data_IF_628859092376
#
_entry.id   IF_628859092376
#
_cell.length_a   1.000
_cell.length_b   1.000
_cell.length_c   1.000
_cell.angle_alpha   90.00
_cell.angle_beta   90.00
_cell.angle_gamma   90.00
#
_symmetry.space_group_name_H-M   'P 1'
#
loop_
_entity.id
_entity.type
_entity.pdbx_description
1 polymer ?
#
# COMPACT_ATOMS: atom_id res chain seq x y z
N UNK A 1 25.86 -21.05 -23.64
CA UNK A 1 25.49 -20.09 -22.87
C UNK A 1 25.02 -20.60 -21.36
N UNK A 2 25.60 -20.34 -20.65
CA UNK A 2 24.82 -20.16 -19.19
C UNK A 2 23.36 -19.39 -19.35
N UNK A 3 22.34 -20.63 -18.54
CA UNK A 3 20.67 -20.43 -18.80
C UNK A 3 20.61 -19.24 -17.76
N UNK A 4 21.13 -18.09 -16.82
CA UNK A 4 21.18 -17.77 -16.22
C UNK A 4 19.30 -17.30 -16.14
N UNK A 5 19.14 -17.41 -15.01
CA UNK A 5 17.44 -17.23 -14.79
C UNK A 5 17.48 -16.11 -13.48
N UNK A 6 18.24 -15.86 -12.93
CA UNK A 6 17.89 -14.78 -11.84
C UNK A 6 19.59 -14.23 -11.13
N UNK A 7 19.76 -12.85 -10.88
CA UNK A 7 20.71 -12.95 -10.14
C UNK A 7 20.71 -11.73 -9.63
N UNK A 8 21.03 -11.79 -8.43
CA UNK A 8 21.68 -10.17 -7.52
C UNK A 8 23.35 -9.68 -7.74
N UNK A 9 22.81 -8.53 -8.08
CA UNK A 9 24.40 -7.55 -8.22
C UNK A 9 24.67 -6.99 -6.64
N UNK A 10 25.44 -6.56 -6.27
CA UNK A 10 25.50 -5.97 -5.36
C UNK A 10 26.74 -4.66 -5.89
N UNK A 11 26.18 -3.30 -6.41
CA UNK A 11 27.70 -2.47 -6.77
C UNK A 11 27.50 -1.65 -5.72
N UNK A 12 28.98 -1.56 -4.65
CA UNK A 12 29.33 -0.54 -3.89
C UNK A 12 30.29 0.92 -4.40
N UNK A 13 29.76 1.81 -4.02
CA UNK A 13 30.34 3.19 -5.01
C UNK A 13 30.68 3.89 -3.74
N UNK A 14 32.19 4.75 -3.97
CA UNK A 14 32.35 5.72 -2.91
C UNK A 14 32.11 7.48 -3.25
N UNK A 15 31.17 7.83 -2.29
CA UNK A 15 30.77 9.48 -3.23
C UNK A 15 31.41 9.74 -2.07
N UNK A 16 32.95 10.60 -3.34
CA UNK A 16 33.85 11.37 -3.32
C UNK A 16 33.48 12.84 -2.43
N UNK A 17 32.16 13.52 -2.56
CA UNK A 17 31.74 14.55 -2.45
C UNK A 17 31.11 14.44 -0.98
N UNK A 18 30.34 13.48 -0.91
CA UNK A 18 29.54 13.48 0.57
C UNK A 18 30.45 12.38 1.80
N UNK A 19 31.34 11.97 1.05
CA UNK A 19 32.44 10.67 1.93
C UNK A 19 32.11 9.57 2.19
N UNK A 20 30.93 9.04 1.38
CA UNK A 20 29.90 7.86 2.02
C UNK A 20 30.20 6.96 1.27
N UNK A 21 29.97 5.50 1.24
CA UNK A 21 29.73 4.48 0.60
C UNK A 21 28.66 3.97 0.38
N UNK A 22 28.00 4.11 -0.95
CA UNK A 22 26.29 3.73 -1.34
C UNK A 22 26.61 2.48 -1.54
N UNK A 23 25.69 1.73 -1.03
CA UNK A 23 25.89 0.39 -1.51
C UNK A 23 24.39 -0.13 -2.60
N UNK A 24 24.39 -0.45 -3.55
CA UNK A 24 23.35 -0.52 -4.72
C UNK A 24 23.05 -1.99 -4.93
N UNK A 25 21.89 -2.62 -4.44
CA UNK A 25 21.44 -3.95 -4.51
C UNK A 25 20.61 -4.26 -5.70
N UNK A 26 21.07 -4.84 -6.61
CA UNK A 26 20.00 -5.09 -8.22
C UNK A 26 19.63 -6.60 -8.04
N UNK A 27 18.27 -6.76 -8.36
CA UNK A 27 17.57 -7.97 -8.88
C UNK A 27 17.65 -8.20 -10.25
N UNK A 28 18.56 -9.16 -10.87
CA UNK A 28 18.06 -9.22 -12.36
C UNK A 28 17.30 -10.16 -12.56
N UNK A 29 16.41 -10.18 -13.31
CA UNK A 29 15.72 -10.89 -14.06
C UNK A 29 16.24 -10.64 -15.60
N UNK A 30 16.32 -12.41 -15.98
CA UNK A 30 16.47 -12.93 -17.09
C UNK A 30 15.27 -13.44 -17.71
N UNK A 31 15.27 -12.85 -19.00
CA UNK A 31 14.12 -13.61 -19.73
C UNK A 31 14.28 -15.22 -20.32
N UNK A 32 14.95 -15.90 -19.72
CA UNK A 32 15.46 -17.39 -19.73
C UNK A 32 14.46 -17.79 -18.29
N UNK A 33 14.31 -17.09 -17.14
CA UNK A 33 13.28 -17.29 -16.39
C UNK A 33 11.98 -17.91 -16.85
N UNK A 34 10.97 -16.67 -17.41
CA UNK A 34 10.14 -16.89 -18.46
C UNK A 34 10.44 -18.11 -19.53
N UNK A 35 11.42 -18.47 -20.11
CA UNK A 35 11.35 -19.06 -21.27
C UNK A 35 11.53 -20.46 -20.72
N UNK A 36 12.22 -20.86 -19.77
CA UNK A 36 12.31 -22.03 -19.21
C UNK A 36 11.02 -22.55 -18.34
N UNK A 37 10.08 -21.98 -18.47
CA UNK A 37 8.79 -22.56 -17.81
C UNK A 37 8.67 -22.23 -16.42
N UNK A 38 9.41 -22.18 -15.92
CA UNK A 38 9.82 -21.83 -14.32
C UNK A 38 9.07 -20.96 -13.43
N UNK A 39 8.63 -19.53 -14.14
CA UNK A 39 7.46 -18.65 -14.05
C UNK A 39 6.47 -19.35 -13.92
N UNK A 40 6.12 -20.36 -15.06
CA UNK A 40 4.98 -20.65 -15.28
C UNK A 40 4.32 -21.78 -14.06
N UNK A 41 5.49 -22.60 -13.63
CA UNK A 41 5.01 -23.64 -12.66
C UNK A 41 5.30 -23.21 -11.01
N UNK A 42 5.66 -21.86 -10.96
CA UNK A 42 6.04 -20.95 -10.02
C UNK A 42 4.65 -20.32 -9.60
N UNK A 43 4.01 -19.88 -10.63
CA UNK A 43 3.09 -19.13 -10.62
C UNK A 43 3.19 -17.64 -10.09
N UNK A 44 2.12 -16.75 -9.94
CA UNK A 44 2.16 -15.34 -9.81
C UNK A 44 2.53 -15.36 -8.39
N UNK A 45 2.04 -15.83 -7.47
CA UNK A 45 2.13 -16.04 -6.03
C UNK A 45 3.52 -16.41 -5.62
N UNK A 46 4.14 -17.45 -6.04
CA UNK A 46 5.30 -18.13 -5.41
C UNK A 46 6.63 -17.14 -5.94
N UNK A 47 6.04 -16.83 -7.38
CA UNK A 47 6.80 -16.06 -8.35
C UNK A 47 7.32 -14.76 -7.39
N UNK A 48 6.36 -13.77 -7.21
CA UNK A 48 6.40 -12.17 -6.66
C UNK A 48 6.93 -12.59 -4.96
N UNK A 49 6.86 -13.81 -4.35
CA UNK A 49 6.85 -14.14 -3.16
C UNK A 49 8.63 -14.18 -2.89
N UNK A 50 9.01 -14.96 -3.78
CA UNK A 50 10.38 -15.27 -3.84
C UNK A 50 11.12 -13.77 -4.03
N UNK A 51 10.74 -13.27 -4.93
CA UNK A 51 11.66 -11.76 -5.66
C UNK A 51 11.33 -10.68 -4.50
N UNK A 52 10.77 -10.71 -3.68
CA UNK A 52 10.50 -9.95 -2.22
C UNK A 52 11.44 -10.83 -1.25
N UNK A 53 11.55 -11.62 -1.21
CA UNK A 53 12.32 -12.52 -0.35
C UNK A 53 13.97 -12.53 -0.45
N UNK A 54 14.50 -12.50 -2.15
CA UNK A 54 15.53 -12.08 -2.18
C UNK A 54 16.33 -10.24 -2.45
N UNK A 55 14.67 -9.55 -2.34
CA UNK A 55 15.34 -7.97 -2.07
C UNK A 55 15.84 -7.40 -0.77
N UNK A 56 15.82 -8.63 0.34
CA UNK A 56 16.73 -8.94 1.69
C UNK A 56 17.95 -9.22 1.90
N UNK A 57 18.15 -9.88 0.91
CA UNK A 57 19.61 -10.57 0.22
C UNK A 57 20.64 -9.73 0.71
N UNK A 58 21.75 -10.23 1.56
CA UNK A 58 22.67 -9.43 1.63
C UNK A 58 24.32 -10.45 0.96
N UNK A 59 25.28 -9.66 1.33
CA UNK A 59 26.49 -9.87 0.33
C UNK A 59 26.98 -11.54 0.38
N UNK A 60 26.23 -11.77 1.60
CA UNK A 60 26.48 -13.85 2.14
C UNK A 60 25.26 -14.77 0.86
N UNK A 61 24.25 -13.95 0.43
CA UNK A 61 23.02 -15.05 -0.56
C UNK A 61 22.34 -15.30 0.60
N UNK A 62 22.30 -14.53 2.07
CA UNK A 62 21.36 -14.42 3.01
C UNK A 62 20.12 -13.87 3.18
N UNK A 63 19.17 -13.92 3.07
CA UNK A 63 17.88 -13.13 3.40
C UNK A 63 17.35 -13.14 4.83
N UNK A 64 17.07 -12.02 5.40
CA UNK A 64 16.16 -11.77 6.94
C UNK A 64 14.81 -10.82 6.33
N UNK A 65 13.94 -10.87 5.97
CA UNK A 65 12.56 -10.82 6.00
C UNK A 65 11.98 -11.01 6.94
N UNK A 66 11.00 -10.30 7.61
CA UNK A 66 9.84 -10.85 8.75
C UNK A 66 8.81 -10.74 7.76
N UNK A 67 7.70 -11.71 8.50
CA UNK A 67 6.34 -11.77 7.53
C UNK A 67 6.11 -10.14 7.69
N UNK A 68 5.96 -9.59 8.38
CA UNK A 68 5.41 -7.97 8.71
C UNK A 68 5.77 -7.56 7.75
N UNK A 69 7.54 -7.40 7.52
CA UNK A 69 8.18 -6.91 6.29
C UNK A 69 7.78 -6.97 4.58
N UNK A 70 7.51 -8.35 4.42
CA UNK A 70 7.06 -8.86 3.09
C UNK A 70 5.07 -8.87 3.69
N UNK A 71 4.21 -8.93 3.96
CA UNK A 71 3.39 -7.88 4.39
C UNK A 71 2.87 -6.65 3.86
N UNK A 72 4.01 -5.93 4.07
CA UNK A 72 3.96 -4.73 3.67
C UNK A 72 4.90 -3.88 2.32
N UNK A 73 5.26 -5.10 1.59
CA UNK A 73 6.29 -4.62 0.26
C UNK A 73 5.27 -5.56 -0.54
N UNK A 74 4.74 -6.60 0.02
CA UNK A 74 3.16 -7.46 -0.97
C UNK A 74 2.01 -6.51 -1.00
N UNK A 75 1.89 -5.79 -0.27
CA UNK A 75 0.61 -4.93 -0.02
C UNK A 75 -0.45 -6.42 0.53
N UNK A 76 -0.04 -7.39 1.01
CA UNK A 76 -1.09 -8.55 1.61
C UNK A 76 -1.24 -8.62 3.50
N UNK A 77 -2.11 -9.57 3.88
CA UNK A 77 -1.97 -9.96 5.11
C UNK A 77 -0.66 -10.60 5.53
N UNK A 78 -0.62 -10.57 7.01
CA UNK A 78 0.68 -11.69 7.06
C UNK A 78 0.37 -12.87 7.20
N UNK A 79 -1.04 -13.00 7.35
CA UNK A 79 -1.47 -14.70 7.08
C UNK A 79 -1.10 -14.94 5.93
N UNK A 80 -1.80 -14.58 4.97
CA UNK A 80 -1.65 -14.64 3.29
C UNK A 80 0.03 -14.61 2.70
N UNK A 81 0.96 -14.24 3.17
CA UNK A 81 2.44 -13.85 3.48
C UNK A 81 3.03 -15.56 3.73
N UNK A 82 2.59 -15.82 5.04
CA UNK A 82 3.10 -17.23 6.07
C UNK A 82 2.49 -18.04 4.51
N UNK A 83 1.14 -18.31 4.30
CA UNK A 83 1.05 -19.26 3.53
C UNK A 83 1.98 -19.10 2.28
N UNK A 84 2.04 -17.97 1.08
CA UNK A 84 2.55 -18.23 0.31
C UNK A 84 4.71 -18.44 0.30
N UNK A 85 4.92 -17.98 1.46
CA UNK A 85 6.47 -18.32 2.50
C UNK A 85 6.23 -20.08 1.92
N UNK A 86 5.32 -20.63 2.93
CA UNK A 86 4.88 -22.29 3.24
C UNK A 86 4.65 -22.62 1.98
N UNK A 87 4.07 -22.47 0.63
CA UNK A 87 3.66 -23.27 -0.51
C UNK A 87 5.01 -23.02 -1.38
N UNK A 88 6.01 -21.68 -1.19
CA UNK A 88 7.71 -21.83 -1.67
C UNK A 88 8.33 -22.69 -1.35
N UNK A 89 8.24 -22.80 0.02
CA UNK A 89 9.31 -23.74 0.51
C UNK A 89 9.09 -25.44 0.31
N UNK A 90 8.09 -25.82 -0.17
CA UNK A 90 7.38 -27.06 -0.54
C UNK A 90 7.40 -26.91 -2.09
N UNK A 91 7.85 -25.61 -2.63
CA UNK A 91 8.09 -25.85 -4.34
C UNK A 91 9.44 -26.88 -4.84
N UNK A 92 9.50 -27.72 -5.58
CA UNK A 92 10.52 -28.04 -6.49
C UNK A 92 10.31 -27.82 -8.04
N UNK A 93 11.75 -27.67 -8.21
CA UNK A 93 11.49 -27.58 -9.74
C UNK A 93 12.63 -28.16 -10.09
N UNK A 94 12.60 -29.57 -10.80
CA UNK A 94 13.50 -30.42 -11.33
C UNK A 94 13.51 -31.41 -10.01
N UNK A 95 13.13 -31.21 -9.25
CA UNK A 95 12.95 -32.42 -7.85
C UNK A 95 14.04 -31.54 -6.77
N UNK A 96 14.02 -29.90 -7.45
CA UNK A 96 15.11 -29.20 -6.22
C UNK A 96 14.55 -28.03 -5.78
N UNK A 97 15.04 -28.30 -4.33
CA UNK A 97 14.28 -26.68 -3.77
C UNK A 97 14.72 -25.41 -4.36
N UNK A 98 14.02 -24.32 -4.33
CA UNK A 98 14.54 -22.93 -4.67
C UNK A 98 15.11 -22.00 -3.63
N UNK A 99 14.05 -22.53 -2.45
CA UNK A 99 14.21 -21.52 -1.12
C UNK A 99 14.75 -22.21 -0.14
N UNK A 100 15.26 -22.09 0.42
CA UNK A 100 15.68 -22.94 2.32
C UNK A 100 15.38 -22.10 2.86
N UNK A 101 15.03 -22.53 4.40
CA UNK A 101 14.93 -21.76 5.36
C UNK A 101 15.30 -22.41 6.47
N UNK A 102 16.43 -21.55 7.71
CA UNK A 102 16.92 -21.63 8.68
C UNK A 102 16.14 -20.92 9.97
N UNK A 103 15.99 -21.84 10.61
CA UNK A 103 15.35 -21.02 11.81
C UNK A 103 16.47 -20.39 13.06
N UNK A 104 16.50 -19.64 13.07
CA UNK A 104 18.36 -19.40 13.65
C UNK A 104 17.71 -18.55 15.22
N UNK A 105 17.99 -18.65 15.82
CA UNK A 105 18.22 -17.93 17.59
C UNK A 105 19.38 -17.55 18.05
N UNK A 106 19.44 -15.68 18.15
CA UNK A 106 20.33 -15.01 18.96
C UNK A 106 20.33 -14.59 20.45
N UNK A 107 20.52 -15.74 21.37
CA UNK A 107 19.88 -15.44 22.93
C UNK A 107 20.64 -14.42 23.49
N UNK A 108 21.98 -13.55 22.87
CA UNK A 108 22.38 -12.32 23.32
C UNK A 108 21.54 -11.48 23.10
N UNK A 109 20.76 -10.74 21.78
CA UNK A 109 19.99 -10.05 21.46
C UNK A 109 18.87 -10.09 21.22
N UNK A 110 17.84 -11.67 21.22
CA UNK A 110 16.57 -11.37 21.34
C UNK A 110 16.16 -13.06 21.72
N UNK A 111 15.23 -13.25 23.02
CA UNK A 111 14.91 -14.22 22.92
C UNK A 111 14.06 -15.17 22.24
N UNK A 112 13.77 -14.63 20.76
CA UNK A 112 13.00 -15.12 19.70
C UNK A 112 13.96 -15.38 18.61
N UNK A 113 12.72 -16.79 18.16
CA UNK A 113 13.66 -17.16 16.67
C UNK A 113 13.20 -16.93 15.31
N UNK A 114 14.27 -16.36 14.57
CA UNK A 114 13.95 -15.52 13.51
C UNK A 114 14.17 -16.91 12.06
N UNK A 115 13.49 -16.39 10.98
CA UNK A 115 14.18 -16.89 10.00
C UNK A 115 14.80 -16.64 8.79
N UNK A 116 15.59 -17.31 8.37
CA UNK A 116 16.99 -16.88 7.58
C UNK A 116 16.51 -17.93 6.30
N UNK A 117 16.44 -16.99 4.75
CA UNK A 117 16.00 -17.98 3.52
C UNK A 117 17.92 -17.58 2.76
N UNK A 118 17.57 -18.35 2.30
CA UNK A 118 18.65 -18.52 1.19
C UNK A 118 18.10 -19.01 -0.41
N UNK A 119 18.28 -18.91 -1.09
CA UNK A 119 17.56 -18.67 -2.47
C UNK A 119 19.13 -19.72 -3.30
N UNK A 120 18.66 -20.43 -3.35
CA UNK A 120 19.94 -21.75 -4.16
C UNK A 120 19.88 -21.06 -5.59
N UNK A 121 21.48 -21.85 -5.81
CA UNK A 121 21.67 -21.55 -6.99
C UNK A 121 21.61 -22.57 -8.31
N UNK A 122 20.80 -23.54 -7.87
CA UNK A 122 19.69 -23.78 -8.99
C UNK A 122 19.08 -23.25 -9.53
N UNK A 123 18.54 -22.03 -9.51
CA UNK A 123 17.88 -21.03 -10.32
C UNK A 123 18.68 -19.69 -11.02
N UNK A 124 20.51 -20.78 -11.16
CA UNK A 124 21.56 -20.21 -11.92
C UNK A 124 21.62 -18.71 -11.43
N UNK A 125 21.40 -18.64 -9.94
CA UNK A 125 21.80 -17.62 -9.42
C UNK A 125 23.12 -17.64 -8.91
N UNK A 126 24.24 -17.46 -9.36
CA UNK A 126 25.57 -16.93 -9.25
C UNK A 126 25.78 -15.53 -9.09
N UNK A 127 26.03 -15.39 -7.61
CA UNK A 127 26.53 -14.03 -6.97
C UNK A 127 27.87 -13.54 -7.05
N UNK A 128 28.61 -14.80 -7.11
CA UNK A 128 30.14 -14.40 -7.47
C UNK A 128 30.98 -15.77 -8.82
N UNK A 129 31.36 -15.55 -9.00
CA UNK A 129 32.16 -16.05 -10.48
C UNK A 129 33.17 -17.37 -9.09
N UNK A 130 32.61 -18.55 -8.44
CA UNK A 130 33.17 -18.95 -7.70
C UNK A 130 33.48 -20.49 -9.05
N UNK A 131 35.03 -20.73 -9.24
CA UNK A 131 35.19 -21.60 -9.94
C UNK A 131 34.82 -23.10 -9.93
N UNK A 132 34.55 -23.46 -10.83
CA UNK A 132 33.40 -24.69 -11.31
C UNK A 132 34.68 -25.63 -10.09
N UNK A 133 34.27 -25.89 -8.81
CA UNK A 133 34.66 -27.30 -7.92
C UNK A 133 33.04 -27.84 -7.70
N UNK A 134 33.22 -28.85 -8.17
CA UNK A 134 32.06 -30.13 -8.44
C UNK A 134 31.79 -30.79 -7.15
N UNK A 135 31.00 -30.23 -6.26
CA UNK A 135 30.20 -30.64 -5.52
C UNK A 135 29.01 -31.44 -5.64
N UNK A 136 29.30 -33.23 -6.00
CA UNK A 136 30.08 -34.07 -4.84
C UNK A 136 29.01 -34.41 -3.90
N UNK A 137 28.55 -35.36 -3.97
CA UNK A 137 27.28 -36.73 -3.70
C UNK A 137 26.80 -35.49 -2.60
N UNK A 138 25.39 -35.67 -2.78
CA UNK A 138 23.87 -36.14 -1.77
C UNK A 138 23.92 -37.20 -1.60
N UNK A 139 24.17 -38.38 -0.63
CA UNK A 139 23.52 -39.16 0.03
C UNK A 139 22.21 -38.79 0.32
N UNK A 140 20.91 -39.55 -0.22
CA UNK A 140 20.04 -39.63 0.24
C UNK A 140 20.02 -40.31 1.82
N UNK A 141 19.54 -39.46 2.79
CA UNK A 141 19.16 -40.54 4.01
C UNK A 141 18.27 -41.63 3.87
N UNK A 142 18.44 -42.90 3.88
CA UNK A 142 17.66 -44.31 3.36
C UNK A 142 16.12 -44.41 3.93
N UNK A 143 15.26 -44.45 3.12
CA UNK A 143 14.39 -45.53 3.15
C UNK A 143 14.69 -47.02 3.90
N UNK A 144 14.26 -47.32 5.12
CA UNK A 144 14.38 -49.03 5.42
C UNK A 144 13.64 -49.86 4.57
N UNK A 145 13.57 -50.53 3.60
CA UNK A 145 12.79 -51.53 3.22
C UNK A 145 12.72 -52.98 3.85
N UNK A 146 11.55 -53.21 4.91
CA UNK A 146 11.71 -54.27 5.02
C UNK A 146 10.37 -54.94 4.65
N UNK A 147 10.22 -56.35 4.00
CA UNK A 147 9.32 -57.25 3.44
C UNK A 147 9.62 -58.27 4.01
N UNK A 148 8.24 -59.39 4.16
CA UNK A 148 7.30 -59.55 4.83
C UNK A 148 7.19 -60.61 5.70
N UNK A 149 5.79 -60.82 6.44
CA UNK A 149 5.67 -61.64 7.37
C UNK A 149 3.92 -62.09 7.15
N UNK A 150 3.13 -62.86 7.31
CA UNK A 150 2.51 -63.76 7.25
C UNK A 150 1.45 -63.98 8.31
N UNK A 151 -0.12 -63.84 8.64
CA UNK A 151 -0.79 -64.11 8.61
C UNK A 151 -0.97 -63.43 10.16
N UNK A 152 -2.09 -63.48 10.56
CA UNK A 152 -3.85 -63.89 10.43
C UNK A 152 -4.75 -63.67 11.43
N UNK A 153 -6.33 -63.41 11.41
CA UNK A 153 -7.73 -63.97 11.93
C UNK A 153 -7.46 -62.77 13.13
N UNK A 154 -8.70 -61.84 13.20
CA UNK A 154 -9.71 -61.94 14.30
C UNK A 154 -10.30 -60.90 14.41
N UNK A 155 -12.13 -60.55 14.03
CA UNK A 155 -13.27 -60.31 14.92
C UNK A 155 -13.17 -59.23 15.61
N UNK A 156 -14.02 -58.36 15.76
CA UNK A 156 -15.34 -58.57 15.66
C UNK A 156 -16.09 -57.22 16.70
N UNK A 157 -16.46 -56.35 16.23
CA UNK A 157 -17.72 -55.69 17.45
C UNK A 157 -17.38 -54.47 18.03
N UNK A 158 -18.21 -53.53 18.30
CA UNK A 158 -19.82 -52.96 17.92
C UNK A 158 -19.96 -51.72 18.40
N UNK A 159 -21.21 -50.93 18.20
CA UNK A 159 -21.33 -49.61 18.14
C UNK A 159 -21.52 -49.45 19.63
N UNK A 160 -21.27 -48.31 19.77
CA UNK A 160 -22.68 -47.50 20.75
C UNK A 160 -22.33 -45.49 20.39
N UNK A 161 -22.85 -44.81 20.37
CA UNK A 161 -23.36 -43.99 20.69
C UNK A 161 -24.37 -43.58 21.70
N UNK A 162 -25.47 -42.36 21.85
CA UNK A 162 -24.35 -41.27 22.64
C UNK A 162 -25.32 -41.16 24.49
N UNK A 163 -25.57 -40.26 24.99
CA UNK A 163 -26.22 -38.79 24.61
C UNK A 163 -25.57 -37.37 24.89
N UNK A 164 -25.73 -36.76 24.55
CA UNK A 164 -26.25 -34.96 25.08
C UNK A 164 -25.50 -34.29 26.45
N UNK A 165 -24.92 -33.58 26.62
CA UNK A 165 -24.40 -32.44 27.81
C UNK A 165 -24.73 -30.37 26.86
N UNK A 166 -25.79 -29.99 27.07
CA UNK A 166 -25.88 -29.09 27.01
C UNK A 166 -25.65 -27.69 27.36
N UNK A 167 -24.80 -26.85 27.27
CA UNK A 167 -25.19 -25.51 27.78
C UNK A 167 -25.13 -24.20 27.28
N UNK A 168 -26.11 -23.24 27.07
CA UNK A 168 -26.39 -22.43 26.25
C UNK A 168 -25.96 -20.90 27.22
N UNK A 169 -25.15 -20.17 25.97
CA UNK A 169 -25.38 -19.06 26.29
C UNK A 169 -24.44 -17.75 24.83
N UNK A 170 -25.53 -17.22 24.90
CA UNK A 170 -24.76 -15.49 23.73
C UNK A 170 -25.21 -15.84 22.19
N UNK A 171 -25.90 -15.49 21.62
CA UNK A 171 -26.63 -14.35 21.68
C UNK A 171 -26.32 -13.51 20.38
N UNK A 172 -26.47 -12.81 19.30
CA UNK A 172 -26.68 -11.93 18.78
C UNK A 172 -25.48 -11.38 17.15
N UNK A 173 -25.79 -11.49 16.41
CA UNK A 173 -25.05 -10.96 15.11
C UNK A 173 -25.33 -11.41 13.78
N UNK A 174 -26.21 -11.37 13.02
CA UNK A 174 -25.76 -11.54 11.77
C UNK A 174 -25.03 -11.23 10.85
N UNK A 175 -24.26 -12.33 10.04
CA UNK A 175 -22.95 -12.58 9.45
C UNK A 175 -23.85 -12.09 7.85
N UNK A 176 -23.43 -11.00 7.74
CA UNK A 176 -23.69 -10.33 6.30
C UNK A 176 -23.01 -11.19 5.22
N UNK A 177 -23.49 -11.99 4.32
CA UNK A 177 -22.77 -12.33 3.19
C UNK A 177 -22.14 -11.44 2.58
N UNK A 178 -20.24 -11.62 2.88
CA UNK A 178 -19.62 -11.18 2.74
C UNK A 178 -19.43 -11.65 0.38
N UNK A 179 -19.72 -10.78 -0.16
CA UNK A 179 -19.44 -10.52 -1.62
C UNK A 179 -18.24 -11.09 -1.87
N UNK A 180 -18.50 -12.67 -2.88
CA UNK A 180 -17.51 -13.10 -3.62
C UNK A 180 -17.85 -12.32 -5.26
N UNK A 181 -16.71 -11.78 -5.28
CA UNK A 181 -16.26 -10.96 -6.74
C UNK A 181 -16.34 -9.61 -7.12
N UNK A 182 -15.59 -8.98 -6.80
CA UNK A 182 -15.04 -7.78 -7.14
C UNK A 182 -13.85 -7.97 -8.25
N UNK A 183 -13.94 -8.12 -9.01
CA UNK A 183 -12.10 -8.04 -9.74
C UNK A 183 -11.94 -6.30 -10.13
N UNK A 184 -10.79 -6.02 -9.54
CA UNK A 184 -10.57 -4.88 -9.74
C UNK A 184 -11.00 -4.63 -11.76
N UNK A 185 -11.80 -4.12 -11.92
CA UNK A 185 -11.90 -3.27 -13.20
C UNK A 185 -11.72 -2.38 -13.07
N UNK A 186 -10.58 -1.44 -12.94
CA UNK A 186 -10.29 -0.40 -13.75
C UNK A 186 -9.52 -0.20 -14.76
N UNK A 187 -10.67 -0.25 -15.41
CA UNK A 187 -10.88 -0.30 -17.24
C UNK A 187 -11.68 1.52 -16.69
N UNK A 188 -10.89 2.66 -16.68
CA UNK A 188 -11.41 3.85 -16.35
C UNK A 188 -10.41 4.85 -16.92
N UNK A 189 -9.27 4.72 -17.63
CA UNK A 189 -8.45 5.85 -18.48
C UNK A 189 -9.35 6.02 -19.70
N UNK A 190 -10.64 6.97 -19.17
CA UNK A 190 -11.65 7.34 -20.55
C UNK A 190 -10.30 8.57 -21.06
N UNK A 191 -9.96 8.69 -21.71
CA UNK A 191 -9.26 10.03 -22.13
C UNK A 191 -10.50 10.91 -22.32
N UNK A 192 -10.53 12.43 -21.15
CA UNK A 192 -11.46 12.94 -21.23
C UNK A 192 -10.35 13.93 -22.80
N UNK A 193 -10.94 13.76 -23.45
CA UNK A 193 -10.54 14.39 -24.70
C UNK A 193 -10.58 15.88 -24.49
N UNK A 194 -9.29 16.32 -24.65
CA UNK A 194 -8.66 17.53 -24.41
C UNK A 194 -8.69 17.98 -25.95
N UNK A 195 -10.30 19.25 -25.72
CA UNK A 195 -10.44 19.35 -27.37
C UNK A 195 -9.41 20.56 -27.31
N UNK A 196 -9.00 20.29 -28.59
CA UNK A 196 -7.42 21.55 -29.26
C UNK A 196 -7.81 22.60 -29.08
N UNK A 197 -6.69 23.41 -29.04
CA UNK A 197 -6.18 24.86 -29.05
C UNK A 197 -7.15 25.54 -28.85
N UNK A 198 -7.28 26.01 -28.25
CA UNK A 198 -7.80 27.72 -27.64
C UNK A 198 -7.59 28.40 -26.91
N UNK A 199 -6.42 29.44 -26.72
CA UNK A 199 -5.94 30.09 -25.95
C UNK A 199 -7.19 31.40 -25.42
N UNK A 200 -7.31 31.05 -23.93
CA UNK A 200 -7.86 32.12 -23.12
C UNK A 200 -9.35 32.07 -22.55
N UNK A 201 -9.82 30.88 -21.56
CA UNK A 201 -10.44 31.14 -20.92
C UNK A 201 -9.84 30.21 -19.56
N UNK A 202 -9.88 30.02 -18.24
CA UNK A 202 -9.53 29.12 -17.27
C UNK A 202 -11.47 28.82 -17.23
N UNK A 203 -11.56 27.90 -17.83
CA UNK A 203 -13.07 26.95 -17.62
C UNK A 203 -13.04 26.47 -16.31
N UNK A 204 -13.65 27.04 -15.22
CA UNK A 204 -13.96 26.70 -13.77
C UNK A 204 -14.50 24.75 -14.13
N UNK A 205 -13.96 24.07 -14.42
CA UNK A 205 -14.59 22.98 -14.12
C UNK A 205 -15.31 23.02 -13.34
N UNK A 206 -16.81 22.52 -13.72
CA UNK A 206 -18.23 22.74 -12.59
C UNK A 206 -17.70 21.02 -12.12
N UNK A 207 -17.62 21.26 -11.05
CA UNK A 207 -17.26 19.80 -10.12
C UNK A 207 -19.16 19.34 -9.42
N UNK A 208 -19.89 18.34 -9.34
CA UNK A 208 -20.97 18.25 -8.69
C UNK A 208 -20.31 17.47 -6.92
N UNK A 209 -19.96 19.23 -6.03
CA UNK A 209 -19.53 18.48 -5.01
C UNK A 209 -20.47 17.84 -3.86
N UNK A 210 -21.71 16.96 -4.40
CA UNK A 210 -22.56 16.36 -4.03
C UNK A 210 -21.98 14.95 -3.64
N UNK A 211 -21.39 14.42 -4.79
CA UNK A 211 -20.91 13.11 -4.74
C UNK A 211 -19.37 13.21 -4.66
N UNK A 212 -19.01 12.01 -3.92
CA UNK A 212 -17.38 11.76 -2.81
C UNK A 212 -16.63 11.78 -4.06
N UNK A 213 -16.82 11.15 -5.25
CA UNK A 213 -15.57 10.93 -6.18
C UNK A 213 -15.90 12.71 -6.83
N UNK A 214 -16.53 13.40 -7.23
CA UNK A 214 -16.29 14.69 -7.78
C UNK A 214 -15.53 15.47 -6.92
N UNK A 215 -15.91 15.70 -5.34
CA UNK A 215 -14.52 15.84 -4.52
C UNK A 215 -13.23 15.15 -4.37
N UNK A 216 -13.19 14.40 -4.52
CA UNK A 216 -11.65 13.42 -5.16
C UNK A 216 -11.43 14.04 -6.38
N UNK A 217 -11.82 14.12 -7.33
CA UNK A 217 -11.35 15.14 -8.82
C UNK A 217 -10.69 16.24 -8.63
N UNK A 218 -12.13 17.10 -7.95
CA UNK A 218 -11.29 18.52 -7.40
C UNK A 218 -10.28 18.48 -6.56
N UNK A 219 -9.76 17.50 -5.61
CA UNK A 219 -8.55 17.41 -4.89
C UNK A 219 -7.49 17.04 -5.81
N UNK A 220 -7.66 16.39 -6.58
CA UNK A 220 -6.69 15.47 -7.54
C UNK A 220 -6.07 16.69 -8.55
N UNK A 221 -7.50 17.48 -8.67
CA UNK A 221 -7.04 18.34 -10.18
C UNK A 221 -6.27 19.61 -9.50
N UNK A 222 -6.78 20.36 -7.83
CA UNK A 222 -5.63 20.83 -7.12
C UNK A 222 -4.62 20.48 -6.77
N UNK A 223 -4.21 19.47 -6.49
CA UNK A 223 -3.10 18.86 -5.99
C UNK A 223 -2.15 18.44 -7.86
N UNK A 224 -2.72 18.47 -8.87
CA UNK A 224 -1.79 18.70 -9.79
C UNK A 224 -1.44 19.98 -10.51
N UNK A 225 -2.37 20.79 -10.60
CA UNK A 225 -2.00 22.25 -10.77
C UNK A 225 -1.11 22.71 -9.65
N UNK A 226 -0.79 22.40 -8.44
CA UNK A 226 0.19 23.07 -7.56
C UNK A 226 1.88 22.11 -7.41
N UNK A 227 1.67 20.92 -7.92
CA UNK A 227 2.58 20.54 -7.58
C UNK A 227 3.03 19.70 -8.94
N UNK A 228 1.99 19.64 -10.10
CA UNK A 228 2.83 19.20 -11.15
C UNK A 228 2.96 17.49 -11.31
N UNK A 229 2.00 17.19 -10.45
CA UNK A 229 2.39 15.83 -10.23
C UNK A 229 0.63 14.73 -9.82
N UNK A 230 0.41 13.66 -10.23
CA UNK A 230 -1.00 13.06 -10.95
C UNK A 230 -0.84 12.56 -9.33
N UNK A 231 -2.36 12.61 -8.53
CA UNK A 231 -2.60 12.28 -6.83
C UNK A 231 -3.27 11.23 -7.68
N UNK A 232 -3.06 9.72 -6.94
CA UNK A 232 -3.12 8.37 -7.16
C UNK A 232 -4.24 7.88 -5.94
N UNK A 233 -5.77 8.38 -5.53
CA UNK A 233 -6.08 7.82 -4.48
C UNK A 233 -6.67 7.03 -4.26
N UNK A 234 -6.62 6.21 -3.07
CA UNK A 234 -6.95 5.05 -2.77
C UNK A 234 -8.70 4.77 -2.65
N UNK A 235 -9.46 4.95 -3.74
CA UNK A 235 -10.71 5.08 -3.99
C UNK A 235 -11.81 4.20 -2.68
N UNK A 236 -11.53 3.12 -2.62
CA UNK A 236 -12.27 2.73 -1.40
C UNK A 236 -12.10 2.80 0.09
N UNK A 237 -11.04 3.43 0.24
CA UNK A 237 -10.43 4.17 1.74
C UNK A 237 -11.12 5.65 1.38
N UNK A 238 -10.49 6.13 0.88
CA UNK A 238 -10.99 7.79 0.15
C UNK A 238 -12.01 8.05 0.13
N UNK A 239 -13.36 6.99 -0.62
CA UNK A 239 -14.36 7.70 -0.88
C UNK A 239 -15.18 7.72 0.33
N UNK A 240 -14.57 6.35 1.48
CA UNK A 240 -15.36 6.70 2.53
C UNK A 240 -15.28 7.59 3.39
N UNK A 241 -13.77 8.11 3.50
CA UNK A 241 -13.57 9.28 4.27
C UNK A 241 -14.48 10.63 4.01
N UNK A 242 -14.04 10.68 2.56
CA UNK A 242 -14.80 12.03 2.28
C UNK A 242 -16.58 11.86 2.48
N UNK A 243 -16.85 10.92 2.35
CA UNK A 243 -18.35 10.63 2.60
C UNK A 243 -18.58 10.87 3.91
N UNK A 244 -18.05 10.09 5.21
CA UNK A 244 -18.34 10.10 6.48
C UNK A 244 -17.47 11.29 7.25
N UNK A 245 -16.80 12.05 6.93
CA UNK A 245 -15.98 13.22 7.45
C UNK A 245 -16.65 14.30 6.50
N UNK A 246 -16.14 14.53 5.39
CA UNK A 246 -16.49 15.72 4.59
C UNK A 246 -17.84 16.09 4.51
N UNK A 247 -18.51 15.41 3.68
CA UNK A 247 -20.03 15.17 3.29
C UNK A 247 -21.23 15.02 3.87
N UNK A 248 -21.11 14.37 5.02
CA UNK A 248 -21.39 14.31 6.25
C UNK A 248 -21.75 15.63 7.24
N UNK A 249 -20.72 16.58 7.37
CA UNK A 249 -20.45 17.50 8.30
C UNK A 249 -20.45 18.99 7.34
N UNK A 250 -20.56 19.14 6.26
CA UNK A 250 -19.82 20.41 5.11
C UNK A 250 -20.99 20.50 4.48
N UNK A 251 -21.39 21.88 4.10
CA UNK A 251 -21.80 22.16 2.57
C UNK A 251 -20.95 21.89 1.68
N UNK A 252 -21.21 22.08 0.19
CA UNK A 252 -20.67 22.00 -1.05
C UNK A 252 -20.15 23.01 -1.16
N UNK A 253 -20.44 24.39 -0.36
CA UNK A 253 -19.30 25.64 -0.43
C UNK A 253 -18.31 25.89 0.26
N UNK A 254 -18.64 25.12 1.63
CA UNK A 254 -17.51 24.72 2.67
C UNK A 254 -16.54 23.72 1.78
N UNK A 255 -17.00 22.62 1.23
CA UNK A 255 -16.00 21.51 0.83
C UNK A 255 -15.43 22.39 -0.12
N UNK A 256 -15.46 23.12 -1.24
CA UNK A 256 -15.14 23.87 -1.99
C UNK A 256 -13.92 24.61 -1.58
N UNK A 257 -14.43 25.74 -0.99
CA UNK A 257 -13.27 26.64 0.31
C UNK A 257 -12.14 25.63 1.03
N UNK A 258 -12.79 24.40 1.71
CA UNK A 258 -11.70 23.73 2.32
C UNK A 258 -10.53 23.33 1.31
N UNK A 259 -10.84 22.84 0.17
CA UNK A 259 -10.14 22.07 -0.92
C UNK A 259 -9.14 23.39 -1.10
N UNK A 260 -9.88 24.54 -1.49
CA UNK A 260 -8.92 25.54 -2.14
C UNK A 260 -8.06 25.95 -1.07
N UNK A 261 -8.80 26.64 0.29
CA UNK A 261 -7.63 26.72 1.64
C UNK A 261 -6.58 25.98 1.90
N UNK A 262 -6.93 24.67 1.96
CA UNK A 262 -6.01 24.00 2.24
C UNK A 262 -4.90 23.65 1.42
N UNK A 263 -5.00 23.58 0.38
CA UNK A 263 -3.69 23.41 -1.49
C UNK A 263 -3.36 24.69 -0.75
N UNK A 264 -3.87 26.07 -0.71
CA UNK A 264 -2.91 27.23 -0.80
C UNK A 264 -2.04 27.46 0.68
N UNK A 265 -2.32 26.93 1.69
CA UNK A 265 -2.02 26.90 2.97
C UNK A 265 -0.85 25.75 3.35
N UNK A 266 -1.35 24.50 2.74
CA UNK A 266 -0.55 23.27 3.27
C UNK A 266 0.81 23.71 3.72
N UNK A 267 1.82 24.05 2.33
CA UNK A 267 3.52 24.04 2.93
C UNK A 267 3.74 24.95 4.16
N UNK A 268 2.76 25.85 3.97
CA UNK A 268 3.47 26.60 5.57
C UNK A 268 2.53 26.20 6.86
N UNK A 269 1.28 25.96 6.79
CA UNK A 269 1.25 25.36 8.31
C UNK A 269 1.16 23.80 8.53
N UNK A 270 0.77 23.51 7.32
CA UNK A 270 0.83 21.31 8.20
C UNK A 270 1.66 21.11 6.91
N UNK A 271 2.83 21.26 6.55
CA UNK A 271 3.88 20.79 5.99
C UNK A 271 4.62 20.33 6.77
N UNK A 272 4.96 18.91 7.02
CA UNK A 272 5.86 18.34 8.35
C UNK A 272 7.10 17.28 7.75
N UNK A 273 7.73 16.59 8.24
CA UNK A 273 8.84 15.65 7.74
C UNK A 273 8.09 14.67 7.71
N UNK A 274 6.92 14.55 8.55
CA UNK A 274 6.10 13.16 8.23
C UNK A 274 5.24 13.37 7.23
N UNK A 275 4.78 14.35 6.75
CA UNK A 275 3.56 14.57 5.96
C UNK A 275 4.08 16.18 4.92
N UNK A 276 5.17 15.44 3.96
CA UNK A 276 5.62 16.33 3.17
C UNK A 276 4.82 16.77 1.94
N UNK A 277 3.91 16.59 1.94
CA UNK A 277 2.72 16.43 0.61
C UNK A 277 1.40 16.51 1.14
N UNK A 278 -0.04 17.03 0.84
CA UNK A 278 -1.22 17.29 1.21
C UNK A 278 -2.02 15.66 0.68
N UNK A 279 -2.70 15.27 1.52
CA UNK A 279 -3.90 13.65 0.85
C UNK A 279 -4.51 13.98 1.33
N UNK A 280 -5.87 13.24 0.80
CA UNK A 280 -6.75 13.27 1.43
C UNK A 280 -7.57 13.28 2.61
N UNK A 281 -6.72 11.93 3.52
CA UNK A 281 -6.59 11.54 5.29
C UNK A 281 -6.37 12.62 5.84
N UNK A 282 -5.40 13.23 5.44
CA UNK A 282 -4.97 14.84 6.44
C UNK A 282 -5.57 15.14 6.15
N UNK A 283 -6.54 16.25 5.33
CA UNK A 283 -7.89 17.44 4.41
C UNK A 283 -8.84 16.78 5.59
N UNK A 284 -9.22 15.39 5.12
CA UNK A 284 -10.71 15.00 6.26
C UNK A 284 -10.45 15.20 7.80
N UNK A 285 -8.88 15.19 7.93
CA UNK A 285 -8.82 15.77 10.23
C UNK A 285 -8.67 17.19 9.80
N UNK A 286 -8.09 17.74 8.74
CA UNK A 286 -7.61 19.24 8.86
C UNK A 286 -8.88 20.21 8.79
N UNK A 287 -10.20 19.38 8.45
CA UNK A 287 -11.07 20.41 7.72
C UNK A 287 -11.32 21.30 9.06
N UNK A 288 -11.47 21.33 10.47
CA UNK A 288 -12.08 22.15 11.20
C UNK A 288 -11.25 23.30 10.87
N UNK A 289 -9.58 22.99 11.03
CA UNK A 289 -9.03 23.79 11.21
C UNK A 289 -8.84 25.14 9.88
N UNK A 290 -8.89 24.50 8.47
CA UNK A 290 -8.98 24.45 7.37
C UNK A 290 -9.68 25.40 7.27
N UNK A 291 -11.14 25.28 8.00
CA UNK A 291 -12.44 25.70 7.48
C UNK A 291 -12.13 28.09 8.49
N UNK A 292 -11.87 27.06 9.50
CA UNK A 292 -11.31 28.75 10.71
C UNK A 292 -9.80 29.60 9.55
N UNK A 293 -9.32 29.04 9.16
CA UNK A 293 -8.39 29.60 8.44
C UNK A 293 -8.87 30.39 6.69
N UNK A 294 -9.87 30.23 6.38
CA UNK A 294 -10.92 30.05 5.36
C UNK A 294 -11.68 31.19 5.86
N UNK A 295 -12.46 31.12 7.05
CA UNK A 295 -13.46 32.49 7.39
C UNK A 295 -12.44 33.02 7.94
N UNK A 296 -11.18 33.06 8.78
CA UNK A 296 -10.03 34.58 9.30
C UNK A 296 -10.27 35.64 7.59
N UNK A 297 -9.89 34.62 6.87
CA UNK A 297 -9.43 35.29 5.12
C UNK A 297 -10.90 36.14 4.52
N UNK A 298 -11.99 35.27 4.62
CA UNK A 298 -13.15 36.42 4.47
C UNK A 298 -12.90 37.60 5.28
N UNK A 299 -12.51 38.75 4.65
CA UNK A 299 -12.61 39.60 5.23
C UNK A 299 -13.34 40.48 5.89
N UNK A 300 -13.26 40.80 7.59
CA UNK A 300 -14.26 41.44 8.36
C UNK A 300 -15.57 42.91 7.44
N UNK A 301 -15.74 42.21 6.66
CA UNK A 301 -16.44 42.46 5.66
C UNK A 301 -17.81 42.99 6.15
N UNK A 302 -17.85 42.51 7.17
CA UNK A 302 -19.34 42.89 7.99
C UNK A 302 -19.01 44.04 8.79
N UNK A 303 -18.14 45.13 9.12
CA UNK A 303 -18.43 46.27 9.54
C UNK A 303 -19.00 47.10 8.66
N UNK A 304 -20.23 47.45 8.72
CA UNK A 304 -21.35 47.64 7.59
C UNK A 304 -20.27 49.23 7.02
N UNK A 305 -19.79 49.59 5.94
CA UNK A 305 -19.33 50.56 5.52
C UNK A 305 -19.77 52.03 6.04
N UNK A 306 -20.87 51.64 6.85
CA UNK A 306 -21.64 53.45 7.16
C UNK A 306 -22.52 53.20 8.90
N UNK A 307 -21.62 52.12 9.09
CA UNK A 307 -21.96 51.63 10.60
C UNK A 307 -23.27 51.13 10.55
N UNK A 308 -24.27 51.07 10.19
CA UNK A 308 -25.54 50.43 9.43
C UNK A 308 -26.56 51.42 9.39
N UNK A 309 -26.23 52.45 8.81
CA UNK A 309 -27.28 53.37 8.72
C UNK A 309 -27.00 53.89 7.17
N UNK A 310 -28.62 54.13 6.35
CA UNK A 310 -28.55 54.41 5.20
C UNK A 310 -27.72 55.77 4.56
N UNK A 311 -27.12 55.56 3.59
CA UNK A 311 -26.49 56.70 2.97
C UNK A 311 -28.34 58.28 2.96
N UNK A 312 -29.50 57.47 2.89
CA UNK A 312 -30.32 58.55 3.03
C UNK A 312 -30.38 59.11 4.49
N UNK A 313 -30.26 58.13 5.53
CA UNK A 313 -30.17 58.49 6.94
C UNK A 313 -29.35 59.38 7.52
N UNK A 314 -27.92 59.26 6.75
CA UNK A 314 -26.60 60.16 6.72
C UNK A 314 -27.11 61.82 6.61
N UNK A 315 -27.73 61.63 5.40
CA UNK A 315 -27.61 62.90 4.64
C UNK A 315 -28.91 64.08 4.97
N UNK A 316 -29.90 62.88 5.79
CA UNK A 316 -30.54 63.77 6.56
C UNK A 316 -31.21 64.09 7.88
N UNK A 317 -29.26 63.33 8.44
CA UNK A 317 -28.78 64.36 9.63
C UNK A 317 -28.14 65.33 9.44
N UNK A 318 -27.55 65.70 8.19
CA UNK A 318 -26.61 66.70 7.88
C UNK A 318 -27.14 68.10 7.40
N UNK A 319 -28.33 67.42 7.01
CA UNK A 319 -29.27 68.53 6.85
C UNK A 319 -30.38 69.19 7.73
N UNK A 320 -30.15 68.30 9.22
CA UNK A 320 -31.07 69.10 10.25
C UNK A 320 -30.05 69.76 10.96
N UNK A 321 -28.59 69.31 10.77
CA UNK A 321 -27.47 69.90 11.42
C UNK A 321 -27.07 71.13 11.07
N UNK A 322 -27.61 71.88 9.93
CA UNK A 322 -27.40 73.56 9.27
C UNK A 322 -28.69 73.96 9.55
N UNK A 323 -29.54 73.34 9.99
CA UNK A 323 -30.76 74.22 9.84
C UNK A 323 -30.74 75.30 12.18
N UNK A 324 -29.93 74.58 12.80
CA UNK A 324 -29.85 75.28 14.30
C UNK A 324 -28.55 76.09 14.37
N UNK A 325 -28.07 76.90 13.22
CA UNK A 325 -26.96 78.14 13.21
C UNK A 325 -27.36 79.49 12.49
#
# INVERSE_FOLDING_TARGET
MENQMFRVEVNQSFNVLEQTWDNHIYLKLYVSMFASGLVAELGPERTITLLAIASFMNEKGECYPTQEQLAERLGMTRKTVAKHIQSLLKFRYEDRPLVLRDKRRNPKVSPNVYSVYTVLPMSQVAIFDSNNTAMGNYVPLGGSAHTPSTGNTGKAMGKTEPPMGKNEDGSMGNCLPTNKNQLNQNHYNKTINHAESGQGTVGTLIYDLTKPRDVIQSFCDRYRDKYHVDFNPVWGRDVKRVKTDLLATYSTDQIQQLVDTYFEEYDQRWRSKAYPRPAIGSLCWLAPQVLAVAQERQPRCNVKKHGGRNVDEILARLQRGSEEE
#
